data_IF_883222169139
#
_entry.id   IF_883222169139
#
_cell.length_a   1.000
_cell.length_b   1.000
_cell.length_c   1.000
_cell.angle_alpha   90.00
_cell.angle_beta   90.00
_cell.angle_gamma   90.00
#
_symmetry.space_group_name_H-M   'P 1'
#
loop_
_entity.id
_entity.type
_entity.pdbx_description
1 polymer ?
#
# COMPACT_ATOMS: atom_id res chain seq x y z
N UNK A 1 -13.76 -1.82 19.23
CA UNK A 1 -14.41 -3.87 18.92
C UNK A 1 -12.99 -3.84 18.08
N UNK A 2 -12.43 -4.80 19.10
CA UNK A 2 -11.10 -5.56 18.17
C UNK A 2 -11.46 -7.01 17.37
N UNK A 3 -11.04 -7.09 15.90
CA UNK A 3 -12.02 -8.21 15.31
C UNK A 3 -10.78 -9.38 15.56
N UNK A 4 -11.62 -10.56 16.12
CA UNK A 4 -10.52 -11.78 16.59
C UNK A 4 -10.96 -12.64 14.76
N UNK A 5 -9.88 -12.85 14.49
CA UNK A 5 -9.27 -13.38 13.13
C UNK A 5 -9.06 -15.41 13.57
N UNK A 6 -9.47 -16.01 13.11
CA UNK A 6 -9.28 -17.07 13.57
C UNK A 6 -7.91 -17.97 12.37
N UNK A 7 -7.40 -18.62 12.77
CA UNK A 7 -5.84 -18.82 11.44
C UNK A 7 -6.19 -20.60 12.24
N UNK A 8 -5.85 -21.19 11.17
CA UNK A 8 -6.19 -22.66 10.46
C UNK A 8 -4.45 -22.95 10.91
N UNK A 9 -3.96 -23.97 11.96
CA UNK A 9 -2.92 -24.35 11.59
C UNK A 9 -2.42 -25.86 11.15
N UNK A 10 -1.39 -25.63 10.81
CA UNK A 10 -1.11 -27.54 10.46
C UNK A 10 -1.21 -28.21 11.49
N UNK A 11 -1.45 -29.66 11.30
CA UNK A 11 -1.44 -30.29 12.65
C UNK A 11 -0.24 -30.90 13.31
N UNK A 12 0.64 -30.32 12.38
CA UNK A 12 2.09 -30.34 13.20
C UNK A 12 2.46 -29.40 14.07
N UNK A 13 1.73 -27.74 13.98
CA UNK A 13 1.93 -27.13 14.98
C UNK A 13 1.09 -27.12 16.14
N UNK A 14 -0.03 -27.65 15.72
CA UNK A 14 -0.88 -28.02 16.93
C UNK A 14 -0.58 -29.29 17.84
N UNK A 15 0.05 -30.11 17.59
CA UNK A 15 0.84 -31.10 18.44
C UNK A 15 2.29 -30.34 18.70
N UNK A 16 2.78 -29.05 18.88
CA UNK A 16 3.39 -28.63 19.62
C UNK A 16 3.10 -28.24 21.01
N UNK A 17 4.16 -28.15 21.72
CA UNK A 17 4.09 -27.32 23.63
C UNK A 17 3.43 -26.30 23.34
N UNK A 18 2.41 -25.55 23.81
CA UNK A 18 1.74 -24.33 23.65
C UNK A 18 3.21 -23.28 23.31
N UNK A 19 4.17 -23.34 24.32
CA UNK A 19 5.00 -22.06 24.42
C UNK A 19 5.75 -22.06 22.91
N UNK A 20 5.93 -23.21 22.13
CA UNK A 20 6.40 -23.38 20.87
C UNK A 20 5.58 -22.61 19.80
N UNK A 21 4.48 -23.53 19.80
CA UNK A 21 3.18 -22.17 18.83
C UNK A 21 3.20 -21.12 19.11
N UNK A 22 3.61 -20.83 20.26
CA UNK A 22 3.49 -19.18 20.47
C UNK A 22 4.56 -18.41 20.04
N UNK A 23 5.74 -19.05 20.07
CA UNK A 23 7.00 -18.70 19.17
C UNK A 23 6.97 -18.88 17.89
N UNK A 24 6.52 -19.80 17.28
CA UNK A 24 6.12 -19.77 15.77
C UNK A 24 5.41 -18.99 15.62
N UNK A 25 4.39 -18.59 16.46
CA UNK A 25 3.29 -17.55 15.85
C UNK A 25 3.68 -16.94 15.69
N UNK A 26 4.54 -16.15 16.68
CA UNK A 26 5.38 -14.86 16.60
C UNK A 26 5.88 -14.63 15.60
N UNK A 27 6.68 -15.00 15.50
CA UNK A 27 8.28 -14.82 14.59
C UNK A 27 7.25 -15.18 12.77
N UNK A 28 6.48 -16.00 12.79
CA UNK A 28 5.43 -16.19 11.10
C UNK A 28 4.76 -14.58 11.13
N UNK A 29 4.12 -13.83 11.85
CA UNK A 29 3.90 -13.17 12.03
C UNK A 29 4.39 -11.62 11.85
N UNK A 30 5.72 -11.57 12.31
CA UNK A 30 6.94 -11.14 12.50
C UNK A 30 7.03 -10.96 10.72
N UNK A 31 7.69 -11.86 10.37
CA UNK A 31 7.73 -12.08 8.54
C UNK A 31 7.26 -12.21 7.68
N UNK A 32 5.96 -12.37 8.11
CA UNK A 32 4.61 -12.00 7.23
C UNK A 32 4.34 -10.44 7.23
N UNK A 33 4.73 -10.21 8.33
CA UNK A 33 4.61 -8.65 8.22
C UNK A 33 5.81 -7.41 7.75
N UNK A 34 6.87 -8.32 7.85
CA UNK A 34 8.00 -7.54 7.29
C UNK A 34 8.10 -7.76 5.71
N UNK A 35 7.31 -8.93 5.39
CA UNK A 35 7.37 -8.95 4.01
C UNK A 35 6.34 -8.50 3.25
N UNK A 36 5.23 -7.97 3.81
CA UNK A 36 4.33 -7.27 3.48
C UNK A 36 4.85 -5.73 3.25
N UNK A 37 5.39 -5.55 4.77
CA UNK A 37 6.35 -4.10 4.46
C UNK A 37 7.07 -3.75 2.95
N UNK A 38 8.13 -4.61 2.67
CA UNK A 38 8.76 -4.57 1.43
C UNK A 38 7.81 -4.59 0.54
N UNK A 39 6.84 -5.61 0.00
CA UNK A 39 5.84 -5.22 -1.14
C UNK A 39 5.49 -3.98 -0.80
N UNK A 40 4.65 -3.13 0.25
CA UNK A 40 4.20 -2.19 -0.30
C UNK A 40 5.06 -1.26 -0.39
N UNK A 41 6.39 -0.87 0.00
CA UNK A 41 7.56 0.11 0.14
C UNK A 41 7.76 0.24 -1.47
N UNK A 42 7.52 -1.19 -2.13
CA UNK A 42 7.72 -1.41 -3.53
C UNK A 42 6.54 -0.90 -4.63
N UNK A 43 5.65 -1.28 -4.27
CA UNK A 43 4.36 -0.38 -4.50
C UNK A 43 4.36 1.12 -4.26
N UNK A 44 4.62 1.79 -3.12
CA UNK A 44 4.77 2.96 -3.13
C UNK A 44 6.36 3.50 -4.41
N UNK A 45 7.12 2.64 -4.44
CA UNK A 45 8.11 3.53 -5.37
C UNK A 45 7.82 3.68 -7.08
N UNK A 46 6.85 2.39 -7.11
CA UNK A 46 6.35 2.06 -8.67
C UNK A 46 5.17 3.60 -8.64
N UNK A 47 4.22 3.75 -7.56
CA UNK A 47 3.36 4.83 -7.18
C UNK A 47 4.03 6.19 -7.65
N UNK A 48 4.65 6.02 -7.41
CA UNK A 48 5.62 7.59 -6.73
C UNK A 48 6.14 7.62 -8.56
N UNK A 49 6.74 6.95 -9.26
CA UNK A 49 7.63 7.25 -10.59
C UNK A 49 6.47 7.28 -11.36
N UNK A 50 4.82 6.91 -11.34
CA UNK A 50 3.90 7.46 -12.06
C UNK A 50 3.18 8.58 -11.63
N UNK A 51 3.41 9.10 -10.94
CA UNK A 51 2.58 9.87 -10.26
C UNK A 51 3.81 11.21 -10.98
N UNK A 52 5.35 10.83 -10.88
CA UNK A 52 5.75 11.95 -11.27
C UNK A 52 6.17 11.74 -12.99
N UNK A 53 5.09 10.71 -13.75
CA UNK A 53 5.50 10.75 -15.05
C UNK A 53 4.33 11.96 -15.40
N UNK A 54 3.37 11.86 -14.92
CA UNK A 54 2.19 12.56 -15.18
C UNK A 54 2.56 13.86 -14.73
N UNK A 55 3.55 14.19 -13.79
CA UNK A 55 3.67 15.92 -13.26
C UNK A 55 4.41 16.41 -14.34
N UNK A 56 5.56 15.56 -14.50
CA UNK A 56 6.55 15.40 -16.23
C UNK A 56 5.75 15.81 -16.78
N UNK A 57 5.04 15.15 -17.42
CA UNK A 57 4.02 15.55 -18.90
C UNK A 57 3.32 16.55 -18.92
N UNK A 58 3.09 17.26 -17.85
CA UNK A 58 2.01 17.94 -17.63
C UNK A 58 2.56 19.56 -16.71
N UNK A 59 3.76 19.22 -16.57
CA UNK A 59 4.68 20.64 -15.93
C UNK A 59 3.85 21.24 -14.46
N UNK A 60 3.00 20.30 -14.01
CA UNK A 60 2.54 20.93 -12.86
C UNK A 60 2.12 19.30 -12.22
N UNK A 61 1.82 19.61 -10.55
CA UNK A 61 1.16 19.13 -9.86
C UNK A 61 -0.02 18.25 -10.12
N UNK A 62 -0.58 17.12 -8.97
CA UNK A 62 -1.78 16.77 -9.69
C UNK A 62 -3.37 17.77 -9.63
N UNK A 63 -2.96 18.14 -8.15
CA UNK A 63 -3.73 19.22 -7.80
C UNK A 63 -4.37 20.26 -8.54
N UNK A 64 -3.15 21.06 -9.21
CA UNK A 64 -3.33 22.22 -10.03
C UNK A 64 -3.93 21.46 -11.68
N UNK A 65 -3.54 20.15 -12.21
CA UNK A 65 -4.09 19.98 -13.18
C UNK A 65 -5.07 19.85 -13.63
N UNK A 66 -5.96 19.02 -11.99
CA UNK A 66 -7.33 19.00 -11.97
C UNK A 66 -8.09 20.24 -11.66
N UNK A 67 -7.72 21.42 -11.69
CA UNK A 67 -8.08 22.40 -10.85
C UNK A 67 -8.26 23.67 -12.25
N UNK A 68 -6.92 23.79 -12.72
CA UNK A 68 -6.82 24.72 -13.99
C UNK A 68 -6.49 23.83 -15.48
N UNK A 69 -5.78 22.82 -15.57
CA UNK A 69 -5.47 22.76 -16.91
C UNK A 69 -6.65 21.40 -17.43
N UNK A 70 -7.06 20.61 -16.33
CA UNK A 70 -7.80 19.61 -17.11
C UNK A 70 -9.46 20.59 -17.75
N UNK A 71 -9.77 21.22 -17.20
CA UNK A 71 -11.19 22.36 -17.59
C UNK A 71 -10.88 22.67 -18.94
N UNK A 72 -9.37 23.11 -19.50
CA UNK A 72 -8.63 23.56 -20.32
C UNK A 72 -8.72 22.84 -21.98
N UNK A 73 -8.35 21.27 -21.02
CA UNK A 73 -7.76 20.35 -21.86
C UNK A 73 -9.24 19.53 -22.38
N UNK A 74 -9.93 20.08 -23.36
CA UNK A 74 -11.39 19.35 -23.68
C UNK A 74 -10.25 17.84 -24.91
N UNK A 75 -9.83 16.90 -24.38
CA UNK A 75 -9.54 16.04 -25.14
C UNK A 75 -9.54 14.35 -24.42
N UNK A 76 -9.78 13.55 -25.12
CA UNK A 76 -9.81 12.31 -24.31
C UNK A 76 -8.74 11.90 -24.01
N UNK A 77 -7.56 12.13 -23.93
CA UNK A 77 -6.30 12.30 -23.53
C UNK A 77 -6.29 12.32 -22.25
N UNK A 78 -6.79 13.76 -22.11
CA UNK A 78 -6.42 14.38 -20.67
C UNK A 78 -7.22 13.81 -19.76
N UNK A 79 -8.92 13.27 -19.98
CA UNK A 79 -9.47 12.50 -19.29
C UNK A 79 -9.02 11.37 -18.91
N UNK A 80 -8.63 10.34 -19.89
CA UNK A 80 -7.86 8.86 -19.04
C UNK A 80 -6.49 9.52 -18.70
N UNK A 81 -5.80 10.63 -19.14
CA UNK A 81 -4.62 10.52 -17.90
C UNK A 81 -4.57 10.83 -17.13
N UNK A 82 -5.86 11.64 -16.48
CA UNK A 82 -7.16 11.94 -15.11
C UNK A 82 -6.95 11.23 -14.37
N UNK A 83 -7.97 10.00 -15.38
CA UNK A 83 -8.18 8.72 -14.41
C UNK A 83 -7.25 7.77 -13.94
N UNK A 84 -6.12 7.74 -14.29
CA UNK A 84 -4.76 7.21 -14.15
C UNK A 84 -4.05 7.61 -13.09
N UNK A 85 -4.05 8.91 -13.34
CA UNK A 85 -3.23 9.90 -12.37
C UNK A 85 -3.77 10.01 -10.88
N UNK A 86 -4.82 10.00 -11.16
CA UNK A 86 -6.10 10.02 -9.85
C UNK A 86 -5.73 8.23 -9.32
N UNK A 87 -5.93 7.28 -9.95
CA UNK A 87 -5.67 6.20 -9.12
C UNK A 87 -4.12 6.12 -8.92
N UNK A 88 -3.31 6.30 -9.44
CA UNK A 88 -1.61 6.27 -9.15
C UNK A 88 -1.39 7.10 -7.65
N UNK A 89 -2.36 8.35 -7.58
CA UNK A 89 -2.03 8.70 -6.33
C UNK A 89 -3.02 8.08 -5.18
N UNK A 90 -4.02 7.85 -5.60
CA UNK A 90 -4.96 6.74 -4.37
C UNK A 90 -3.95 5.66 -4.03
N UNK A 91 -3.69 4.85 -4.99
CA UNK A 91 -2.69 4.20 -4.59
C UNK A 91 -1.56 4.49 -3.32
N UNK A 92 -0.88 5.07 -4.11
CA UNK A 92 0.16 5.72 -2.89
C UNK A 92 -0.39 6.72 -1.96
N UNK A 93 -1.54 6.72 -1.49
CA UNK A 93 -2.13 7.41 -0.34
C UNK A 93 -1.84 6.20 0.48
N UNK A 94 -2.97 5.46 -0.03
CA UNK A 94 -3.27 3.95 0.49
C UNK A 94 -2.19 2.90 1.13
N UNK A 95 -0.82 2.83 0.10
CA UNK A 95 0.16 2.25 0.54
C UNK A 95 1.14 2.73 1.66
N UNK A 96 1.23 4.17 1.82
CA UNK A 96 1.97 5.03 2.39
C UNK A 96 0.81 4.65 3.82
N UNK A 97 -0.53 4.68 4.11
CA UNK A 97 -1.02 4.79 4.96
C UNK A 97 -1.59 3.18 6.16
N UNK A 98 -1.37 2.35 4.94
CA UNK A 98 -0.63 0.85 5.34
C UNK A 98 0.91 0.75 6.05
N UNK A 99 1.75 0.96 5.33
CA UNK A 99 3.32 1.36 5.62
C UNK A 99 3.34 1.38 7.44
N UNK A 100 2.72 2.94 7.38
CA UNK A 100 2.01 3.39 9.04
C UNK A 100 1.37 3.10 9.72
N UNK A 101 0.89 2.57 9.69
CA UNK A 101 0.02 1.18 10.57
C UNK A 101 1.22 -0.21 10.67
N UNK A 102 1.27 -0.62 9.88
CA UNK A 102 1.71 -2.33 9.81
C UNK A 102 3.20 -1.38 10.76
N UNK A 103 4.37 -0.40 10.32
CA UNK A 103 5.47 -0.25 11.08
C UNK A 103 4.87 0.02 12.68
N UNK A 104 3.74 1.18 13.10
CA UNK A 104 3.24 1.08 14.19
C UNK A 104 2.85 -0.04 14.76
N UNK A 105 2.53 -1.25 14.70
CA UNK A 105 2.65 -2.63 15.07
C UNK A 105 3.50 -3.55 15.49
N UNK A 106 4.51 -3.30 14.51
CA UNK A 106 5.87 -4.28 14.21
C UNK A 106 7.00 -3.83 15.50
N UNK A 107 6.68 -2.12 15.79
CA UNK A 107 7.61 -2.10 16.74
C UNK A 107 6.96 -1.38 18.06
N UNK A 108 5.97 -1.64 18.22
CA UNK A 108 5.07 -1.67 19.56
C UNK A 108 5.39 -3.14 20.11
#
# INVERSE_FOLDING_TARGET
MMRMTTLEMPRSLVNLPEQEQLVLLRAGLYEAGRARLRQLEADIVESEAEVQRFESRYGMPFDQFETEALPMLDTLQAHEDYNDWFFWQSVLVDRRSLVAKINGAILS
#
